data_IF_133730904554
#
_entry.id   IF_133730904554
#
_cell.length_a   1.000
_cell.length_b   1.000
_cell.length_c   1.000
_cell.angle_alpha   90.00
_cell.angle_beta   90.00
_cell.angle_gamma   90.00
#
_symmetry.space_group_name_H-M   'P 1'
#
loop_
_entity.id
_entity.type
_entity.pdbx_description
1 polymer ?
#
# COMPACT_ATOMS: atom_id res chain seq x y z
N UNK A 1 -13.06 -19.87 -9.54
CA UNK A 1 -14.76 -19.61 -8.85
C UNK A 1 -15.09 -18.27 -9.33
N UNK A 2 -17.15 -17.95 -9.85
CA UNK A 2 -17.50 -17.28 -9.95
C UNK A 2 -18.24 -17.26 -8.98
N UNK A 3 -18.37 -15.58 -8.63
CA UNK A 3 -18.79 -14.86 -7.82
C UNK A 3 -20.40 -14.71 -8.27
N UNK A 4 -21.43 -14.56 -7.66
CA UNK A 4 -23.15 -14.32 -7.74
C UNK A 4 -23.46 -13.63 -7.19
N UNK A 5 -24.53 -12.79 -7.12
CA UNK A 5 -24.98 -11.68 -6.26
C UNK A 5 -25.64 -11.75 -5.27
N UNK A 6 -25.21 -11.46 -4.26
CA UNK A 6 -24.67 -10.12 -3.65
C UNK A 6 -22.97 -9.89 -4.11
N UNK A 7 -22.77 -9.14 -3.55
CA UNK A 7 -21.26 -9.19 -3.12
C UNK A 7 -20.87 -10.42 -2.05
N UNK A 8 -19.77 -10.72 -2.07
CA UNK A 8 -19.67 -12.02 -2.13
C UNK A 8 -18.54 -11.39 -0.87
N UNK A 9 -18.78 -12.36 0.22
CA UNK A 9 -17.33 -12.22 1.48
C UNK A 9 -16.74 -13.27 1.43
N UNK A 10 -15.28 -13.51 1.87
CA UNK A 10 -14.18 -14.77 1.85
C UNK A 10 -14.10 -14.71 3.45
N UNK A 11 -13.97 -14.93 4.16
CA UNK A 11 -13.80 -15.10 5.48
C UNK A 11 -13.21 -15.95 5.86
N UNK A 12 -11.93 -15.85 6.92
CA UNK A 12 -11.43 -16.90 7.58
C UNK A 12 -10.66 -16.06 9.14
N UNK A 13 -11.24 -16.99 10.20
CA UNK A 13 -11.44 -16.41 11.40
C UNK A 13 -10.31 -17.28 12.30
N UNK A 14 -9.26 -18.22 11.48
CA UNK A 14 -7.97 -18.63 12.02
C UNK A 14 -7.33 -19.36 11.05
N UNK A 15 -6.30 -19.59 10.95
CA UNK A 15 -5.40 -19.94 10.26
C UNK A 15 -4.94 -19.55 9.12
N UNK A 16 -4.64 -19.76 7.55
CA UNK A 16 -4.53 -19.40 6.34
C UNK A 16 -5.75 -19.74 5.29
N UNK A 17 -6.63 -18.92 5.08
CA UNK A 17 -7.10 -19.51 3.54
C UNK A 17 -6.39 -19.42 2.41
N UNK A 18 -6.18 -20.62 1.93
CA UNK A 18 -5.70 -20.37 0.40
C UNK A 18 -6.62 -20.38 -0.30
N UNK A 19 -6.49 -19.30 -1.30
CA UNK A 19 -7.64 -19.49 -2.96
C UNK A 19 -6.18 -19.81 -3.75
N UNK A 20 -6.17 -20.51 -4.86
CA UNK A 20 -5.48 -20.88 -5.90
C UNK A 20 -5.88 -20.72 -7.29
N UNK A 21 -7.21 -21.24 -7.46
CA UNK A 21 -8.12 -20.97 -8.26
C UNK A 21 -8.08 -19.50 -8.61
N UNK A 22 -8.43 -19.35 -9.75
CA UNK A 22 -9.19 -18.00 -10.53
C UNK A 22 -10.47 -17.15 -9.63
N UNK A 23 -10.43 -16.56 -10.00
CA UNK A 23 -11.76 -15.77 -9.02
C UNK A 23 -12.15 -14.88 -9.93
N UNK A 24 -13.71 -14.90 -10.83
CA UNK A 24 -14.54 -14.16 -11.52
C UNK A 24 -15.17 -13.26 -10.57
N UNK A 25 -14.45 -11.69 -10.44
CA UNK A 25 -15.51 -10.85 -9.56
C UNK A 25 -16.27 -9.57 -10.26
N UNK A 26 -17.35 -10.26 -11.15
CA UNK A 26 -18.37 -9.27 -11.21
C UNK A 26 -19.09 -8.04 -10.61
N UNK A 27 -19.07 -8.64 -9.49
CA UNK A 27 -19.95 -7.87 -8.23
C UNK A 27 -19.27 -7.29 -6.96
N UNK A 28 -17.95 -7.84 -6.68
CA UNK A 28 -17.72 -7.04 -5.25
C UNK A 28 -16.95 -8.37 -4.73
N UNK A 29 -15.77 -8.31 -4.05
CA UNK A 29 -14.92 -9.33 -3.47
C UNK A 29 -14.43 -8.56 -2.26
N UNK A 30 -15.01 -9.03 -1.19
CA UNK A 30 -14.65 -8.72 0.48
C UNK A 30 -13.47 -9.73 0.94
N UNK A 31 -12.26 -9.73 1.33
CA UNK A 31 -11.79 -10.84 2.00
C UNK A 31 -11.11 -10.11 3.53
N UNK A 32 -11.20 -11.11 4.48
CA UNK A 32 -11.12 -10.61 5.86
C UNK A 32 -11.11 -11.38 6.88
N UNK A 33 -11.32 -11.09 8.28
CA UNK A 33 -11.68 -11.67 9.12
C UNK A 33 -10.08 -11.39 10.19
N UNK A 34 -10.01 -12.53 11.41
CA UNK A 34 -8.74 -12.68 12.04
C UNK A 34 -7.77 -13.46 11.61
N UNK A 35 -8.30 -14.33 10.75
CA UNK A 35 -7.24 -15.46 10.11
C UNK A 35 -6.53 -14.53 9.10
N UNK A 36 -5.32 -15.54 8.48
CA UNK A 36 -4.88 -14.94 6.92
C UNK A 36 -5.41 -15.15 5.81
N UNK A 37 -5.59 -14.96 4.69
CA UNK A 37 -5.47 -15.54 3.15
C UNK A 37 -4.28 -15.31 2.03
N UNK A 38 -3.62 -15.75 1.80
CA UNK A 38 -3.29 -16.10 0.30
C UNK A 38 -4.03 -16.55 -0.97
N UNK A 39 -4.18 -15.56 -2.10
CA UNK A 39 -4.49 -15.38 -3.24
C UNK A 39 -3.57 -15.71 -4.23
N UNK A 40 -3.15 -17.22 -4.58
CA UNK A 40 -2.53 -17.19 -5.71
C UNK A 40 -2.48 -16.98 -7.24
N UNK A 41 -4.30 -17.15 -7.25
CA UNK A 41 -5.17 -17.30 -8.20
C UNK A 41 -5.07 -15.72 -8.93
N UNK A 42 -5.60 -15.79 -10.32
CA UNK A 42 -5.96 -14.50 -10.58
C UNK A 42 -7.42 -13.86 -10.34
N UNK A 43 -7.11 -12.91 -10.09
CA UNK A 43 -8.73 -11.95 -9.64
C UNK A 43 -9.44 -11.17 -11.10
N UNK A 44 -10.23 -11.23 -11.77
CA UNK A 44 -10.70 -10.79 -12.79
C UNK A 44 -12.09 -10.35 -12.47
N UNK A 45 -11.98 -9.25 -13.58
CA UNK A 45 -14.13 -8.79 -13.65
C UNK A 45 -13.80 -7.28 -13.38
N UNK A 46 -14.97 -6.50 -13.37
CA UNK A 46 -15.19 -4.73 -13.31
C UNK A 46 -15.35 -4.30 -11.93
N UNK A 47 -15.83 -5.19 -11.07
CA UNK A 47 -15.64 -4.60 -9.52
C UNK A 47 -14.48 -4.82 -8.35
N UNK A 48 -14.75 -3.90 -7.27
CA UNK A 48 -13.65 -3.71 -6.47
C UNK A 48 -13.13 -5.20 -5.69
N UNK A 49 -12.21 -4.93 -4.89
CA UNK A 49 -11.67 -5.68 -3.97
C UNK A 49 -11.43 -5.01 -3.08
N UNK A 50 -12.26 -5.45 -1.96
CA UNK A 50 -11.91 -5.11 -0.24
C UNK A 50 -11.09 -6.00 0.46
N UNK A 51 -10.09 -5.35 1.53
CA UNK A 51 -9.65 -6.03 2.33
C UNK A 51 -9.68 -5.97 3.62
N UNK A 52 -10.60 -6.32 4.62
CA UNK A 52 -11.27 -5.83 5.88
C UNK A 52 -10.19 -6.76 6.90
N UNK A 53 -10.26 -6.57 8.29
CA UNK A 53 -10.52 -7.36 9.51
C UNK A 53 -8.66 -7.18 9.58
N UNK A 54 -8.52 -7.96 11.15
CA UNK A 54 -7.55 -7.96 11.42
C UNK A 54 -6.26 -8.18 10.33
N UNK A 55 -6.75 -9.52 10.14
CA UNK A 55 -5.45 -10.42 9.49
C UNK A 55 -4.98 -10.23 8.49
N UNK A 56 -3.62 -10.75 7.50
CA UNK A 56 -3.58 -10.43 6.43
C UNK A 56 -4.66 -11.17 4.97
N UNK A 57 -3.68 -10.67 4.27
CA UNK A 57 -4.16 -10.74 2.81
C UNK A 57 -3.05 -10.54 1.96
N UNK A 58 -2.92 -11.79 1.17
CA UNK A 58 -1.35 -11.73 0.31
C UNK A 58 -2.05 -11.85 -0.92
N UNK A 59 -1.68 -11.35 -2.04
CA UNK A 59 -1.92 -11.77 -3.07
C UNK A 59 -0.94 -11.60 -3.97
N UNK A 60 -0.40 -13.14 -4.74
CA UNK A 60 0.52 -13.19 -5.75
C UNK A 60 -0.58 -13.27 -7.39
N UNK A 61 -1.09 -13.43 -7.02
CA UNK A 61 -2.05 -13.35 -8.59
C UNK A 61 -1.71 -12.05 -9.45
N UNK A 62 -1.88 -12.38 -10.71
CA UNK A 62 -1.62 -11.63 -11.92
C UNK A 62 -3.09 -10.90 -12.37
N UNK A 63 -3.83 -9.96 -11.52
CA UNK A 63 -5.36 -9.73 -11.51
C UNK A 63 -5.29 -8.65 -12.51
N UNK A 64 -6.64 -8.55 -12.78
CA UNK A 64 -6.89 -7.92 -14.14
C UNK A 64 -8.28 -7.21 -13.55
N UNK A 65 -8.85 -7.62 -12.67
CA UNK A 65 -10.21 -6.81 -12.16
C UNK A 65 -9.86 -4.99 -12.22
N UNK A 66 -10.62 -4.51 -12.34
CA UNK A 66 -11.00 -3.36 -13.07
C UNK A 66 -12.00 -2.13 -11.83
N UNK A 67 -12.05 -2.67 -10.50
CA UNK A 67 -12.68 -1.89 -9.59
C UNK A 67 -11.64 -1.20 -8.85
N UNK A 68 -11.71 -0.68 -7.69
CA UNK A 68 -10.89 0.43 -6.62
C UNK A 68 -10.63 -1.08 -5.50
N UNK A 69 -9.06 -1.23 -5.06
CA UNK A 69 -8.71 -1.71 -4.37
C UNK A 69 -9.07 -0.92 -2.90
N UNK A 70 -9.88 -1.68 -1.96
CA UNK A 70 -9.56 -0.89 -0.31
C UNK A 70 -9.29 -2.20 0.67
N UNK A 71 -7.77 -1.25 1.19
CA UNK A 71 -7.53 -1.77 2.27
C UNK A 71 -7.88 -0.92 3.58
N UNK A 72 -9.17 -1.85 4.09
CA UNK A 72 -9.91 -1.11 5.37
C UNK A 72 -9.50 -1.55 6.77
N UNK A 73 -8.64 -2.56 6.97
CA UNK A 73 -8.23 -3.10 7.99
C UNK A 73 -6.87 -4.56 7.99
N UNK A 74 -6.01 -4.26 8.85
CA UNK A 74 -4.81 -5.20 8.74
C UNK A 74 -3.96 -5.16 7.88
N UNK A 75 -3.19 -6.00 6.93
CA UNK A 75 -2.13 -5.95 6.55
C UNK A 75 -2.75 -6.78 4.87
N UNK A 76 -2.44 -5.71 3.92
CA UNK A 76 -2.32 -6.10 2.35
C UNK A 76 -1.16 -6.65 2.19
N UNK A 77 -0.18 -7.57 1.87
CA UNK A 77 0.47 -7.90 1.42
C UNK A 77 0.70 -8.21 -0.32
N UNK A 78 1.59 -7.49 -1.49
CA UNK A 78 1.59 -7.50 -2.86
C UNK A 78 2.54 -8.29 -3.11
N UNK A 79 3.08 -9.05 -3.61
CA UNK A 79 3.70 -10.02 -4.50
C UNK A 79 4.09 -10.10 -5.84
N UNK A 80 3.23 -9.36 -6.53
CA UNK A 80 2.92 -9.43 -8.15
C UNK A 80 2.57 -7.41 -8.32
N UNK A 81 3.26 -7.49 -9.55
CA UNK A 81 3.28 -6.08 -9.90
C UNK A 81 1.70 -5.83 -10.54
N UNK A 82 1.18 -7.02 -10.74
CA UNK A 82 -0.26 -6.44 -11.37
C UNK A 82 -0.92 -6.94 -9.80
N UNK A 83 -1.14 -7.50 -8.89
CA UNK A 83 -1.58 -7.77 -7.79
C UNK A 83 -2.85 -7.22 -7.64
N UNK A 84 -2.76 -5.58 -8.04
CA UNK A 84 -3.50 -4.56 -7.21
C UNK A 84 -5.02 -4.37 -8.65
N UNK A 85 -4.84 -5.07 -9.80
CA UNK A 85 -5.66 -5.23 -10.93
C UNK A 85 -5.52 -4.13 -12.08
N UNK A 86 -6.06 -3.54 -12.14
CA UNK A 86 -6.11 -2.38 -13.59
C UNK A 86 -5.90 -1.44 -12.78
N UNK A 87 -5.07 -0.55 -13.36
CA UNK A 87 -4.99 1.24 -12.74
C UNK A 87 -5.73 2.22 -12.40
N UNK A 88 -7.15 1.75 -13.17
CA UNK A 88 -7.96 2.49 -13.62
C UNK A 88 -8.87 3.12 -11.83
N UNK A 89 -9.19 2.97 -10.97
CA UNK A 89 -9.97 3.43 -10.21
C UNK A 89 -8.65 3.40 -8.99
N UNK A 90 -7.60 2.73 -8.91
CA UNK A 90 -6.38 3.04 -7.84
C UNK A 90 -6.95 2.28 -6.65
N UNK A 91 -6.09 2.39 -5.47
CA UNK A 91 -5.70 1.74 -4.23
C UNK A 91 -6.56 2.76 -2.99
N UNK A 92 -7.19 2.85 -1.98
CA UNK A 92 -7.38 2.92 -0.68
C UNK A 92 -7.17 2.38 0.45
N UNK A 93 -5.70 2.91 1.07
CA UNK A 93 -5.79 2.67 2.27
C UNK A 93 -6.30 3.59 3.36
N UNK A 94 -7.38 2.75 4.46
CA UNK A 94 -7.24 3.96 5.31
C UNK A 94 -6.85 3.58 6.52
N UNK A 95 -7.41 4.28 7.42
CA UNK A 95 -6.19 4.78 9.05
C UNK A 95 -6.58 3.00 9.70
N UNK A 96 -5.62 2.82 9.95
CA UNK A 96 -5.48 1.37 10.81
C UNK A 96 -5.05 0.05 10.07
N UNK A 97 -4.85 0.56 8.56
CA UNK A 97 -4.48 -0.28 7.72
C UNK A 97 -3.32 -0.48 6.76
N UNK A 98 -2.32 -1.26 6.28
CA UNK A 98 -1.15 -1.17 5.95
C UNK A 98 -1.25 -1.61 4.11
N UNK A 99 -0.76 -1.27 3.44
CA UNK A 99 -0.47 -2.05 2.00
C UNK A 99 0.93 -2.31 2.52
N UNK A 100 1.63 -3.26 1.98
CA UNK A 100 3.14 -3.50 2.18
C UNK A 100 3.45 -4.71 0.40
N UNK A 101 4.58 -3.94 0.00
CA UNK A 101 5.14 -4.76 -0.93
C UNK A 101 6.00 -5.31 -0.59
N UNK A 102 6.94 -6.57 -1.40
CA UNK A 102 7.19 -7.23 -0.55
C UNK A 102 7.84 -8.21 -2.37
N UNK A 103 9.22 -8.70 -2.08
CA UNK A 103 9.08 -9.30 -3.47
C UNK A 103 9.89 -8.74 -4.95
N UNK A 104 10.31 -7.33 -4.61
CA UNK A 104 10.99 -6.37 -5.35
C UNK A 104 9.90 -6.34 -6.46
N UNK A 105 8.74 -6.12 -6.53
CA UNK A 105 7.59 -5.52 -7.25
C UNK A 105 7.67 -4.18 -7.34
N UNK A 106 7.19 -4.19 -8.72
CA UNK A 106 7.03 -2.74 -9.44
C UNK A 106 5.43 -2.90 -9.28
N UNK A 107 4.81 -1.53 -8.33
CA UNK A 107 3.44 -1.43 -8.90
C UNK A 107 3.27 -0.15 -9.89
N UNK A 108 3.07 -0.53 -11.14
CA UNK A 108 3.01 0.41 -12.48
C UNK A 108 1.76 1.55 -11.84
N UNK A 109 1.96 2.62 -11.89
CA UNK A 109 0.71 4.13 -12.30
C UNK A 109 -0.78 3.83 -11.60
N UNK A 110 -0.62 3.39 -10.77
CA UNK A 110 -1.53 2.77 -9.73
C UNK A 110 -1.70 3.92 -8.94
N UNK A 111 -2.98 4.73 -8.82
CA UNK A 111 -3.20 5.58 -8.07
C UNK A 111 -3.70 5.25 -6.43
N UNK A 112 -2.73 5.95 -5.72
CA UNK A 112 -2.93 5.56 -4.04
C UNK A 112 -3.31 6.54 -3.23
N UNK A 113 -4.39 6.71 -2.61
CA UNK A 113 -5.07 7.30 -1.29
C UNK A 113 -4.54 6.54 -0.02
N UNK A 114 -3.85 7.30 0.92
CA UNK A 114 -3.13 7.00 2.14
C UNK A 114 -4.37 7.69 3.11
N UNK A 115 -4.85 7.33 4.19
CA UNK A 115 -5.90 7.95 5.09
C UNK A 115 -5.35 7.50 6.39
N UNK A 116 -3.71 7.86 7.17
CA UNK A 116 -3.24 7.52 8.19
C UNK A 116 -2.40 6.27 8.06
N UNK A 117 -1.91 6.09 9.25
CA UNK A 117 -1.11 4.72 8.95
C UNK A 117 -1.53 3.42 9.96
N UNK A 118 -0.78 2.21 9.86
CA UNK A 118 -1.34 1.37 11.13
C UNK A 118 -0.61 1.85 12.34
N UNK A 119 -1.69 1.10 13.39
CA UNK A 119 -1.41 1.62 14.96
C UNK A 119 -0.06 0.81 15.48
N UNK A 120 0.03 -0.03 14.70
CA UNK A 120 1.69 -1.04 15.54
C UNK A 120 3.14 -0.23 14.64
N UNK A 121 2.90 0.79 14.26
CA UNK A 121 3.82 1.28 13.49
C UNK A 121 4.15 1.04 11.65
N UNK A 122 3.82 0.34 11.23
CA UNK A 122 3.90 -0.14 9.78
C UNK A 122 2.77 1.43 8.89
N UNK A 123 3.86 1.45 8.25
CA UNK A 123 3.55 2.11 7.18
C UNK A 123 2.23 2.15 6.49
N UNK A 124 1.68 3.05 6.08
CA UNK A 124 0.63 3.06 4.98
C UNK A 124 0.54 2.32 3.77
N UNK A 125 1.86 2.35 3.12
CA UNK A 125 2.54 1.82 2.08
C UNK A 125 4.30 1.58 2.85
N UNK A 126 4.53 0.53 3.09
CA UNK A 126 5.41 -0.17 3.28
C UNK A 126 6.33 -1.08 2.20
N UNK A 127 7.58 -1.46 2.44
CA UNK A 127 8.79 -2.03 1.54
C UNK A 127 9.00 -2.94 2.87
N UNK A 128 8.78 -4.29 2.73
CA UNK A 128 9.15 -5.38 3.63
C UNK A 128 9.87 -6.72 3.41
N UNK A 129 10.47 -6.77 1.83
CA UNK A 129 11.24 -7.36 1.72
C UNK A 129 11.55 -6.91 0.49
N UNK A 130 12.98 -6.98 -0.01
CA UNK A 130 13.55 -6.49 -1.21
C UNK A 130 13.08 -5.58 -1.99
N UNK A 131 13.99 -4.55 -3.07
CA UNK A 131 13.55 -3.40 -3.59
C UNK A 131 12.00 -3.20 -4.36
N UNK A 132 11.30 -2.29 -3.62
CA UNK A 132 10.36 -2.26 -4.02
C UNK A 132 9.82 -1.08 -4.67
N UNK A 133 9.12 -0.72 -6.07
CA UNK A 133 8.54 0.59 -6.58
C UNK A 133 6.96 0.89 -6.41
N UNK A 134 7.10 1.91 -6.45
CA UNK A 134 5.48 2.32 -6.40
C UNK A 134 5.91 3.89 -7.35
N UNK A 135 4.80 3.39 -8.83
CA UNK A 135 4.97 4.35 -9.93
C UNK A 135 3.98 5.43 -9.64
N UNK A 136 2.76 4.96 -9.15
CA UNK A 136 1.67 5.75 -9.51
C UNK A 136 1.36 6.86 -8.79
N UNK A 137 0.48 7.63 -8.65
CA UNK A 137 0.30 9.30 -7.56
C UNK A 137 0.07 8.56 -6.65
N UNK A 138 0.20 9.55 -5.72
CA UNK A 138 -0.07 9.44 -4.06
C UNK A 138 -0.74 10.29 -3.76
N UNK A 139 -1.31 10.50 -3.01
CA UNK A 139 -2.69 11.46 -2.29
C UNK A 139 -2.52 11.00 -0.84
N UNK A 140 -2.37 12.14 -0.11
CA UNK A 140 -2.46 12.49 1.25
C UNK A 140 -3.74 12.18 2.10
N UNK A 141 -5.00 11.82 2.22
CA UNK A 141 -5.82 12.39 3.09
C UNK A 141 -5.93 12.59 4.34
N UNK A 142 -4.95 11.65 5.07
CA UNK A 142 -4.66 12.18 6.20
C UNK A 142 -3.13 11.99 6.62
N UNK A 143 -2.36 12.08 7.83
CA UNK A 143 -1.05 11.89 8.31
C UNK A 143 -0.92 10.55 8.23
N UNK A 144 0.46 10.27 7.21
CA UNK A 144 0.69 8.79 6.81
C UNK A 144 2.19 8.70 7.31
N UNK A 145 2.61 6.89 7.08
CA UNK A 145 4.10 6.63 6.96
C UNK A 145 4.30 6.06 6.05
N UNK A 146 5.51 6.57 5.30
CA UNK A 146 5.93 5.63 3.87
C UNK A 146 7.00 4.91 4.70
N UNK A 147 7.19 3.78 4.87
CA UNK A 147 8.73 2.84 5.39
C UNK A 147 9.00 2.21 4.80
N UNK A 148 10.54 1.32 4.73
CA UNK A 148 10.87 0.09 4.38
C UNK A 148 11.41 -0.28 5.73
N UNK A 149 11.60 -1.79 5.29
CA UNK A 149 11.45 -2.67 7.01
C UNK A 149 12.93 -2.83 6.67
N UNK A 150 13.72 -3.61 5.60
CA UNK A 150 15.16 -3.51 5.00
C UNK A 150 14.45 -3.03 3.51
N UNK A 151 16.37 -2.71 3.02
CA UNK A 151 15.97 -2.62 1.35
C UNK A 151 15.56 -1.13 1.12
N UNK A 152 15.33 -1.08 0.17
CA UNK A 152 14.25 -0.06 -0.21
C UNK A 152 12.81 0.20 -0.41
N UNK A 153 12.26 1.43 -0.12
CA UNK A 153 10.88 1.63 -0.84
C UNK A 153 10.97 2.73 -1.60
N UNK A 154 10.73 2.33 -2.90
CA UNK A 154 11.18 3.90 -4.36
C UNK A 154 9.46 4.14 -4.28
N UNK A 155 9.41 5.64 -4.70
CA UNK A 155 8.49 6.24 -5.22
C UNK A 155 8.99 7.47 -6.30
N UNK A 156 8.41 6.85 -7.70
CA UNK A 156 8.60 7.79 -8.55
C UNK A 156 7.13 8.61 -8.99
N UNK A 157 6.20 8.16 -8.92
CA UNK A 157 5.14 8.83 -8.77
C UNK A 157 4.87 10.40 -7.60
N UNK A 158 4.03 11.46 -8.37
CA UNK A 158 4.22 12.61 -7.11
C UNK A 158 3.39 12.39 -6.33
N UNK A 159 3.63 12.90 -5.12
CA UNK A 159 2.71 12.95 -3.69
C UNK A 159 2.25 14.27 -3.85
N UNK A 160 0.71 14.04 -3.52
CA UNK A 160 0.36 15.01 -3.19
C UNK A 160 -0.19 15.52 -1.66
N UNK A 161 0.46 15.96 -0.92
CA UNK A 161 0.32 16.55 0.40
C UNK A 161 -0.05 17.90 1.19
N UNK A 162 -1.62 17.84 1.11
CA UNK A 162 -2.15 19.26 0.92
C UNK A 162 -2.36 19.60 2.27
N UNK A 163 -1.68 19.14 3.19
CA UNK A 163 -1.57 19.67 4.76
C UNK A 163 -1.58 18.73 5.55
N UNK A 164 -1.18 17.55 5.53
CA UNK A 164 -0.74 16.57 6.20
C UNK A 164 0.80 16.30 6.95
N UNK A 165 0.94 15.35 7.71
CA UNK A 165 2.49 15.23 8.21
C UNK A 165 2.72 14.06 7.65
N UNK A 166 3.73 13.94 6.51
CA UNK A 166 4.45 12.37 5.94
C UNK A 166 5.23 12.46 6.85
N UNK A 167 5.37 11.33 7.36
CA UNK A 167 6.45 10.72 7.99
C UNK A 167 7.15 9.71 6.81
N UNK A 168 8.35 9.85 7.45
CA UNK A 168 9.19 8.74 6.13
C UNK A 168 10.18 7.68 7.19
N UNK A 169 9.85 6.27 6.91
CA UNK A 169 10.94 5.42 7.62
C UNK A 169 10.20 4.99 8.77
N UNK A 170 10.60 3.76 9.33
CA UNK A 170 10.23 3.38 10.93
C UNK A 170 11.22 3.22 11.60
N UNK A 171 10.72 3.42 13.22
CA UNK A 171 11.51 3.21 14.66
C UNK A 171 12.01 1.98 14.26
N UNK A 172 13.24 1.53 14.74
CA UNK A 172 14.19 0.71 14.51
C UNK A 172 15.05 -0.14 13.24
N UNK A 173 14.46 0.90 12.15
CA UNK A 173 13.65 -0.02 10.66
C UNK A 173 15.58 0.48 9.70
N UNK A 174 16.19 -0.38 9.56
CA UNK A 174 17.20 0.26 8.48
C UNK A 174 16.85 0.14 7.04
N UNK A 175 15.55 0.03 6.38
CA UNK A 175 15.30 0.31 5.28
C UNK A 175 15.29 1.93 4.91
N UNK A 176 15.36 1.87 3.71
CA UNK A 176 15.74 2.98 2.96
C UNK A 176 14.39 3.54 2.45
N UNK A 177 13.77 4.53 2.08
CA UNK A 177 12.84 5.79 1.18
C UNK A 177 13.34 6.69 0.23
N UNK A 178 12.95 5.96 -0.95
CA UNK A 178 13.37 7.17 -1.79
C UNK A 178 12.11 7.87 -2.63
N UNK A 179 12.42 8.59 -2.48
CA UNK A 179 11.01 9.86 -3.58
C UNK A 179 11.68 10.51 -4.52
N UNK A 180 11.74 9.77 -6.04
CA UNK A 180 12.36 10.90 -6.85
C UNK A 180 11.04 11.87 -8.21
N UNK A 181 9.45 11.01 -7.67
CA UNK A 181 8.53 12.07 -7.52
C UNK A 181 8.57 13.42 -6.90
N UNK A 182 7.60 14.31 -7.79
CA UNK A 182 7.17 15.56 -7.00
C UNK A 182 6.99 15.43 -5.40
N UNK A 183 6.55 15.90 -3.97
CA UNK A 183 5.97 16.23 -3.23
C UNK A 183 5.46 17.41 -3.23
N UNK A 184 4.29 17.99 -3.46
CA UNK A 184 3.67 19.04 -3.47
C UNK A 184 2.36 19.29 -2.28
N UNK A 185 2.44 20.83 -2.08
CA UNK A 185 0.97 20.73 -1.02
C UNK A 185 1.29 21.98 0.34
N UNK A 186 0.86 21.65 1.23
CA UNK A 186 0.94 22.64 2.31
C UNK A 186 1.66 21.69 4.02
N UNK A 187 1.67 20.17 3.11
CA UNK A 187 2.01 19.33 4.11
C UNK A 187 3.80 19.12 4.86
N UNK A 188 4.03 18.85 5.89
CA UNK A 188 4.87 18.95 6.41
C UNK A 188 5.99 17.40 6.07
N UNK A 189 6.82 17.44 5.91
CA UNK A 189 7.84 16.23 5.96
C UNK A 189 9.06 15.89 7.16
N UNK A 190 8.82 14.62 7.60
CA UNK A 190 9.45 14.10 8.96
C UNK A 190 10.02 12.68 8.43
N UNK A 191 11.63 12.64 8.67
CA UNK A 191 12.28 11.90 8.47
C UNK A 191 11.95 11.02 10.11
N UNK A 192 11.76 9.98 10.29
CA UNK A 192 11.86 9.24 11.22
C UNK A 192 13.04 7.88 11.09
N UNK A 193 13.07 6.78 12.24
CA UNK A 193 13.93 5.78 12.02
C UNK A 193 15.05 5.91 10.99
N UNK A 194 16.38 4.78 11.40
CA UNK A 194 17.77 5.01 11.14
C UNK A 194 18.19 4.72 9.84
N UNK A 195 16.86 4.57 8.75
CA UNK A 195 17.35 4.54 7.60
C UNK A 195 17.69 5.93 6.75
N UNK A 196 17.33 5.86 5.12
CA UNK A 196 17.71 6.37 4.79
C UNK A 196 16.75 7.39 4.04
N UNK A 197 16.41 9.34 3.73
CA UNK A 197 15.08 9.32 3.41
C UNK A 197 15.75 10.19 1.61
N UNK A 198 15.77 9.46 0.50
CA UNK A 198 16.49 10.59 -0.49
C UNK A 198 15.55 11.21 -0.89
N UNK A 199 15.40 12.38 -1.21
CA UNK A 199 13.89 13.57 -2.07
C UNK A 199 15.15 13.77 -3.29
N UNK A 200 14.63 13.61 -4.31
CA UNK A 200 15.39 13.78 -5.71
C UNK A 200 14.47 14.55 -6.45
N UNK A 201 13.19 14.87 -6.06
CA UNK A 201 11.91 15.35 -7.21
C UNK A 201 12.03 16.81 -6.84
N UNK A 202 11.64 17.75 -8.01
CA UNK A 202 11.84 18.81 -7.68
C UNK A 202 10.63 19.51 -6.68
N UNK A 203 10.95 18.86 -5.53
CA UNK A 203 9.52 19.31 -4.21
C UNK A 203 9.20 20.86 -4.18
N UNK A 204 7.69 20.86 -4.10
CA UNK A 204 7.06 22.48 -4.33
C UNK A 204 6.23 22.08 -3.38
N UNK A 205 6.09 21.37 -2.06
CA UNK A 205 5.65 21.66 -0.54
C UNK A 205 5.92 22.72 0.47
N UNK A 206 4.60 23.18 0.73
CA UNK A 206 5.66 24.47 1.84
C UNK A 206 5.51 24.45 3.18
N UNK A 207 5.31 23.62 3.73
CA UNK A 207 5.47 22.65 4.90
C UNK A 207 6.87 22.29 5.12
N UNK A 208 7.44 22.30 6.46
CA UNK A 208 8.85 22.48 6.92
C UNK A 208 8.95 20.87 6.73
N UNK A 209 10.55 20.79 6.22
CA UNK A 209 10.91 19.54 6.41
C UNK A 209 11.97 19.24 7.92
N UNK A 210 11.54 18.23 8.46
CA UNK A 210 12.06 17.97 10.23
C UNK A 210 12.98 16.41 10.03
N UNK A 211 13.88 16.16 10.23
CA UNK A 211 14.94 14.83 10.63
C UNK A 211 14.90 14.71 11.96
N UNK A 212 14.04 13.56 12.27
CA UNK A 212 13.83 13.24 13.80
C UNK A 212 15.27 12.19 14.11
N UNK A 213 15.40 11.35 13.74
CA UNK A 213 16.37 10.50 13.59
C UNK A 213 16.39 10.11 11.90
N UNK A 214 17.79 9.19 12.11
CA UNK A 214 18.09 8.56 10.29
C UNK A 214 19.15 9.70 9.89
N UNK A 215 19.00 9.74 8.70
CA UNK A 215 19.20 10.79 7.23
C UNK A 215 18.49 11.08 6.55
N UNK A 216 18.47 12.47 6.04
CA UNK A 216 18.07 12.98 4.70
C UNK A 216 19.27 13.33 3.87
N UNK A 217 19.00 13.01 2.39
CA UNK A 217 19.30 12.78 1.50
C UNK A 217 18.99 13.77 0.40
#
# INVERSE_FOLDING_TARGET
ISLGTPAVRVNSDAGVLGISGSVANPIGLTIGGLGDHDVSGAISGTSFVTKDGAGSLLLRGNNSYSGLTTVSGGKLFVESSNALGSTATGTTVTSGASLQLRGGVSVAAEPLTVNGSMVAGDGALASTAGINTWTGPVTLGAAAVLSADADELRISGSISNPGFLLKSGKASALGNVKISGIISGAGMVEKIGDGVLTLSGNNSYTGFTKVTSGRLE
#
